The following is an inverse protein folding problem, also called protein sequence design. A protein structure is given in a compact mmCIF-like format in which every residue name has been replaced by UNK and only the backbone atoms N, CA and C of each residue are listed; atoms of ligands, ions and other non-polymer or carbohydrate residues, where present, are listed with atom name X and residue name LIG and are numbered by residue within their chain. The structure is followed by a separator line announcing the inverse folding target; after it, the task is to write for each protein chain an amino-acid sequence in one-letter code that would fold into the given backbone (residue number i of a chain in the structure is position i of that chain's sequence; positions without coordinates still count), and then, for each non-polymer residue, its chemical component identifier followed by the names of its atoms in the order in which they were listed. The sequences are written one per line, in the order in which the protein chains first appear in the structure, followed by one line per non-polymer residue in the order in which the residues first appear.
data_IF_620482972567
#
_entry.id   IF_620482972567
#
_cell.length_a   1.000
_cell.length_b   1.000
_cell.length_c   1.000
_cell.angle_alpha   90.00
_cell.angle_beta   90.00
_cell.angle_gamma   90.00
#
_symmetry.space_group_name_H-M   'P 1'
#
loop_
_entity.id
_entity.type
_entity.pdbx_description
1 polymer ?
#
# COMPACT_ATOMS: atom_id res chain seq x y z
N UNK A 1 7.86 6.16 31.90
CA UNK A 1 8.45 7.30 30.07
C UNK A 1 8.36 6.29 29.23
N UNK A 2 7.87 6.29 28.66
CA UNK A 2 8.21 6.00 27.40
C UNK A 2 7.09 6.27 26.08
N UNK A 3 6.50 7.66 26.00
CA UNK A 3 6.18 8.54 25.57
C UNK A 3 7.09 9.21 24.39
N UNK A 4 8.65 9.61 24.76
CA UNK A 4 9.40 10.52 24.05
C UNK A 4 9.76 9.14 22.39
N UNK A 5 10.04 8.26 22.96
CA UNK A 5 10.16 7.22 21.64
C UNK A 5 9.77 7.01 20.80
N UNK A 6 8.07 7.06 21.04
CA UNK A 6 7.42 7.06 19.49
C UNK A 6 6.99 8.41 18.32
N UNK A 7 7.24 9.10 19.28
CA UNK A 7 7.73 10.67 18.36
C UNK A 7 8.96 10.49 17.45
N UNK A 8 9.90 10.30 18.10
CA UNK A 8 11.29 10.08 17.03
C UNK A 8 11.28 9.12 16.13
N UNK A 9 10.32 8.04 16.48
CA UNK A 9 10.40 6.80 15.49
C UNK A 9 9.34 7.28 14.48
N UNK A 10 8.49 8.24 14.26
CA UNK A 10 7.72 8.23 13.58
C UNK A 10 8.41 9.07 12.43
N UNK A 11 9.09 10.43 13.45
CA UNK A 11 9.58 11.66 12.70
C UNK A 11 11.04 11.06 11.27
N UNK A 12 11.39 9.64 12.01
CA UNK A 12 12.44 9.25 11.30
C UNK A 12 11.56 8.41 9.84
N UNK A 13 10.40 7.67 10.11
CA UNK A 13 9.63 6.93 9.63
C UNK A 13 9.27 7.65 8.45
N UNK A 14 8.97 8.99 8.38
CA UNK A 14 8.37 10.19 7.32
C UNK A 14 9.43 10.76 6.86
N UNK A 15 10.44 10.51 7.37
CA UNK A 15 11.76 11.45 6.68
C UNK A 15 12.01 10.38 5.95
N UNK A 16 12.10 9.20 5.90
CA UNK A 16 12.16 8.21 4.71
C UNK A 16 11.52 7.88 3.86
N UNK A 17 10.32 7.88 4.45
CA UNK A 17 9.24 7.58 2.93
C UNK A 17 9.23 9.04 2.32
N UNK A 18 9.44 10.27 3.04
CA UNK A 18 9.17 11.68 2.02
C UNK A 18 10.87 11.41 1.30
N UNK A 19 11.85 10.86 1.64
CA UNK A 19 13.01 10.79 0.28
C UNK A 19 12.46 9.43 -0.36
N UNK A 20 12.13 8.62 -0.42
CA UNK A 20 11.51 7.57 -1.07
C UNK A 20 10.87 7.63 -2.27
N UNK A 21 9.53 8.87 -1.97
CA UNK A 21 8.39 8.90 -2.94
C UNK A 21 8.20 10.41 -3.27
N UNK A 22 9.25 11.33 -2.41
CA UNK A 22 9.07 13.00 -2.46
C UNK A 22 7.86 13.05 -1.55
N UNK A 23 7.13 14.55 -1.90
CA UNK A 23 6.58 15.01 -1.11
C UNK A 23 5.14 14.82 -2.02
N UNK A 24 4.20 15.19 -1.55
CA UNK A 24 2.64 14.91 -1.85
C UNK A 24 2.31 16.46 -1.82
N UNK A 25 2.08 17.07 -2.93
CA UNK A 25 1.89 18.16 -3.69
C UNK A 25 -0.06 18.06 -3.86
N UNK A 26 -0.66 18.76 -4.47
CA UNK A 26 -1.91 18.83 -4.94
C UNK A 26 -1.78 18.90 -6.35
N UNK A 27 -0.67 19.78 -6.81
CA UNK A 27 -0.64 20.18 -8.56
C UNK A 27 0.58 18.80 -8.78
N UNK A 28 1.41 18.00 -7.90
CA UNK A 28 1.97 16.98 -8.36
C UNK A 28 1.14 15.44 -8.80
N UNK A 29 2.20 15.26 -9.68
CA UNK A 29 1.23 13.69 -10.05
C UNK A 29 1.36 12.96 -8.98
N UNK A 30 0.45 12.07 -9.10
CA UNK A 30 0.01 11.26 -7.76
C UNK A 30 1.32 9.78 -7.92
N UNK A 31 2.39 9.53 -7.25
CA UNK A 31 3.08 8.50 -7.08
C UNK A 31 2.43 7.29 -7.09
N UNK A 32 2.27 6.46 -8.18
CA UNK A 32 1.29 5.24 -7.95
C UNK A 32 1.90 3.96 -7.41
N UNK A 33 2.70 4.60 -6.95
CA UNK A 33 3.75 3.12 -6.17
C UNK A 33 3.75 3.44 -4.77
N UNK A 34 3.31 4.24 -4.22
CA UNK A 34 3.26 5.13 -2.79
C UNK A 34 2.84 3.68 -1.95
N UNK A 35 1.92 2.85 -1.90
CA UNK A 35 2.14 1.95 -0.86
C UNK A 35 3.02 0.78 -0.65
N UNK A 36 3.63 0.63 -1.86
CA UNK A 36 5.19 -0.21 -2.51
C UNK A 36 6.60 0.21 -2.03
N UNK A 37 6.24 1.31 -1.96
CA UNK A 37 7.64 2.20 -0.97
C UNK A 37 7.26 2.72 0.01
N UNK A 38 6.54 1.93 1.26
CA UNK A 38 5.96 2.52 2.57
C UNK A 38 7.28 1.43 3.31
N UNK A 39 7.84 1.97 4.43
CA UNK A 39 9.07 1.28 4.75
C UNK A 39 8.93 0.40 4.96
N UNK A 40 7.26 -0.23 5.84
CA UNK A 40 7.20 -1.63 5.97
C UNK A 40 7.53 -2.53 4.89
N UNK A 41 6.59 -2.19 3.74
CA UNK A 41 6.65 -3.40 2.63
C UNK A 41 7.72 -3.50 1.95
N UNK A 42 8.97 -2.09 1.78
CA UNK A 42 10.37 -2.64 1.99
C UNK A 42 10.97 -3.60 2.96
N UNK A 43 10.41 -3.09 3.76
CA UNK A 43 11.00 -4.27 5.01
C UNK A 43 10.42 -5.35 4.60
N UNK A 44 9.65 -5.81 4.90
CA UNK A 44 8.72 -6.91 4.13
C UNK A 44 9.56 -8.03 3.10
N UNK A 45 9.64 -7.29 1.81
CA UNK A 45 10.65 -7.27 0.62
C UNK A 45 11.54 -8.01 0.93
N UNK A 46 12.51 -6.90 1.63
CA UNK A 46 13.75 -7.10 2.08
C UNK A 46 14.15 -8.85 2.91
N UNK A 47 12.92 -8.89 3.80
CA UNK A 47 12.96 -10.10 4.57
C UNK A 47 12.81 -11.28 3.25
N UNK A 48 11.79 -11.18 2.71
CA UNK A 48 11.45 -12.15 1.85
C UNK A 48 12.69 -12.33 0.97
N UNK A 49 13.39 -11.53 0.61
CA UNK A 49 14.87 -11.87 -0.53
C UNK A 49 15.41 -12.29 0.50
N UNK A 50 16.02 -11.66 1.75
CA UNK A 50 16.91 -12.46 2.94
C UNK A 50 16.83 -13.76 3.20
N UNK A 51 15.75 -13.96 3.41
CA UNK A 51 14.51 -15.43 3.95
C UNK A 51 14.93 -16.08 2.21
N UNK A 52 14.49 -16.16 1.33
CA UNK A 52 15.04 -16.92 -0.24
C UNK A 52 16.29 -16.81 -0.63
N UNK A 53 17.03 -15.80 -0.55
CA UNK A 53 18.35 -16.37 -0.60
C UNK A 53 19.59 -16.24 0.34
N UNK A 54 19.02 -16.30 1.47
CA UNK A 54 20.54 -16.49 2.30
C UNK A 54 20.04 -17.76 3.39
N UNK A 55 18.54 -17.24 4.08
CA UNK A 55 18.31 -18.34 5.16
C UNK A 55 17.98 -19.50 4.90
N UNK A 56 17.08 -20.17 3.55
CA UNK A 56 16.95 -20.95 3.23
C UNK A 56 18.23 -21.61 2.74
N UNK A 57 18.81 -21.59 1.74
CA UNK A 57 20.22 -21.79 1.46
C UNK A 57 20.88 -22.32 2.75
N UNK A 58 20.60 -21.50 3.27
CA UNK A 58 21.82 -22.29 4.68
C UNK A 58 21.22 -22.81 5.84
N UNK A 59 20.04 -23.07 6.44
CA UNK A 59 19.32 -23.54 7.31
C UNK A 59 18.29 -24.91 6.96
N UNK A 60 18.29 -24.67 4.98
CA UNK A 60 17.01 -25.57 4.91
C UNK A 60 15.58 -24.62 4.51
N UNK A 61 14.73 -25.89 3.78
CA UNK A 61 13.63 -25.16 3.82
C UNK A 61 12.79 -26.30 5.00
N UNK A 62 12.76 -25.09 5.78
CA UNK A 62 11.85 -25.28 6.97
C UNK A 62 11.03 -24.76 7.48
N UNK A 63 9.77 -25.15 8.57
CA UNK A 63 8.93 -24.62 8.76
C UNK A 63 8.48 -23.28 8.80
N UNK A 64 9.69 -22.78 9.87
CA UNK A 64 10.01 -21.35 10.10
C UNK A 64 10.49 -20.54 8.78
N UNK A 65 11.16 -20.62 8.06
CA UNK A 65 11.98 -20.44 6.90
C UNK A 65 10.62 -20.27 5.83
N UNK A 66 9.76 -21.29 5.56
CA UNK A 66 8.48 -21.08 5.17
C UNK A 66 7.53 -20.17 5.40
N UNK A 67 7.24 -19.86 6.25
CA UNK A 67 6.26 -19.61 7.16
C UNK A 67 6.53 -17.90 7.17
N UNK A 68 8.07 -17.56 7.19
CA UNK A 68 8.91 -16.32 7.57
C UNK A 68 8.44 -15.74 6.11
N UNK A 69 8.62 -16.45 4.76
CA UNK A 69 8.34 -16.01 3.82
C UNK A 69 6.98 -15.79 3.16
N UNK A 70 5.98 -16.80 3.52
CA UNK A 70 4.52 -16.86 3.54
C UNK A 70 4.12 -14.90 3.90
N UNK A 71 4.28 -15.12 5.18
CA UNK A 71 4.04 -13.70 6.09
C UNK A 71 4.56 -12.35 5.57
N UNK A 72 5.76 -12.35 5.08
CA UNK A 72 6.71 -11.39 4.19
C UNK A 72 5.93 -11.50 2.52
N UNK A 73 5.75 -12.44 1.95
CA UNK A 73 4.72 -12.15 0.75
C UNK A 73 3.68 -11.26 1.29
N UNK A 74 2.66 -11.78 1.79
CA UNK A 74 1.16 -11.68 2.11
C UNK A 74 1.51 -10.19 2.73
N UNK A 75 2.23 -9.61 3.14
CA UNK A 75 2.53 -8.25 3.53
C UNK A 75 3.09 -7.25 1.97
N UNK A 76 3.59 -7.67 1.36
CA UNK A 76 4.52 -7.28 0.38
C UNK A 76 3.41 -7.41 -0.84
N UNK A 77 2.86 -8.76 -1.38
CA UNK A 77 1.87 -9.07 -2.75
C UNK A 77 1.30 -8.36 -3.20
N UNK A 78 0.05 -8.19 -2.19
CA UNK A 78 -1.10 -6.86 -2.66
C UNK A 78 -0.59 -5.64 -2.63
N UNK A 79 0.16 -5.35 -2.02
CA UNK A 79 0.67 -3.78 -2.47
C UNK A 79 1.73 -3.62 -3.69
N UNK A 80 2.36 -4.23 -3.72
CA UNK A 80 3.27 -4.55 -5.14
C UNK A 80 1.81 -4.73 -6.27
N UNK A 81 0.77 -5.49 -5.91
CA UNK A 81 0.08 -5.76 -7.13
C UNK A 81 -0.94 -4.67 -7.46
N UNK A 82 -1.16 -3.40 -6.36
CA UNK A 82 -1.92 -2.42 -6.30
C UNK A 82 -0.59 -1.16 -6.94
N UNK A 83 0.14 -1.28 -6.98
CA UNK A 83 1.36 -0.66 -7.40
C UNK A 83 1.49 -0.61 -8.69
N UNK A 84 1.21 -1.98 -9.45
CA UNK A 84 1.96 -2.37 -10.62
C UNK A 84 0.34 -1.91 -11.56
N UNK A 85 -0.65 -1.87 -10.84
CA UNK A 85 -2.06 -1.53 -11.34
C UNK A 85 -2.31 0.12 -11.16
N UNK A 86 -1.82 0.77 -10.14
CA UNK A 86 -0.82 2.22 -10.73
C UNK A 86 -0.41 2.86 -11.70
N UNK A 87 0.77 1.87 -11.92
CA UNK A 87 1.19 2.12 -12.88
C UNK A 87 0.99 1.97 -14.34
N UNK A 88 0.02 0.66 -14.55
CA UNK A 88 -0.76 0.70 -15.77
C UNK A 88 -1.53 1.89 -15.85
N UNK A 89 -2.38 2.51 -15.03
CA UNK A 89 -3.55 3.22 -15.12
C UNK A 89 -2.64 4.64 -15.50
N UNK A 90 -1.28 4.30 -14.80
CA UNK A 90 -0.64 6.43 -14.94
C UNK A 90 0.12 5.89 -16.45
N UNK A 91 0.31 5.13 -17.20
CA UNK A 91 0.79 4.70 -18.43
C UNK A 91 -0.67 5.29 -19.14
N UNK A 92 -1.75 4.24 -19.19
CA UNK A 92 -2.85 4.84 -20.01
C UNK A 92 -3.38 6.43 -19.51
N UNK A 93 -3.26 6.98 -18.23
CA UNK A 93 -3.61 7.90 -18.69
C UNK A 93 -2.72 8.95 -18.98
N UNK A 94 -1.05 8.89 -19.53
CA UNK A 94 -0.45 9.84 -20.52
C UNK A 94 -0.60 9.11 -21.74
N UNK A 95 -1.44 8.44 -21.61
CA UNK A 95 -1.58 8.25 -23.63
C UNK A 95 -3.08 8.62 -23.22
N UNK A 96 -3.78 9.21 -22.48
CA UNK A 96 -5.56 9.92 -22.92
C UNK A 96 -6.30 9.52 -22.17
N UNK A 97 -5.85 8.34 -22.04
CA UNK A 97 -7.16 8.00 -20.80
C UNK A 97 -7.65 8.89 -19.64
N UNK A 98 -8.76 9.14 -19.47
CA UNK A 98 -9.56 9.75 -18.43
C UNK A 98 -9.69 8.79 -17.00
N UNK A 99 -8.69 8.40 -16.39
CA UNK A 99 -8.14 7.40 -15.59
C UNK A 99 -7.57 8.45 -14.30
N UNK A 100 -7.94 8.03 -13.02
CA UNK A 100 -6.94 8.33 -12.06
C UNK A 100 -6.21 7.29 -11.31
N UNK A 101 -4.73 7.06 -11.48
CA UNK A 101 -4.14 6.21 -11.45
C UNK A 101 -3.78 6.06 -9.80
N UNK A 102 -4.50 7.25 -9.15
CA UNK A 102 -3.98 7.26 -7.58
C UNK A 102 -4.67 5.95 -6.36
N UNK A 103 -3.88 5.97 -5.63
CA UNK A 103 -4.69 4.34 -4.69
C UNK A 103 -5.94 5.14 -4.26
N UNK A 104 -6.53 3.96 -4.25
CA UNK A 104 -8.37 3.94 -4.08
C UNK A 104 -8.44 2.71 -2.91
N UNK A 105 -9.47 2.93 -2.12
CA UNK A 105 -9.69 1.55 -1.18
C UNK A 105 -10.18 0.78 -2.13
N UNK A 106 -10.96 0.90 -3.08
CA UNK A 106 -11.59 -0.53 -3.54
C UNK A 106 -10.18 -1.21 -4.52
N UNK A 107 -9.47 -0.36 -5.16
CA UNK A 107 -8.18 -1.23 -5.57
C UNK A 107 -7.44 -1.44 -4.77
N UNK A 108 -7.15 -1.27 -2.96
CA UNK A 108 -6.57 -2.16 -2.07
C UNK A 108 -7.39 -3.34 -1.88
N UNK A 109 -8.27 -2.84 -1.97
CA UNK A 109 -9.66 -3.99 -0.98
C UNK A 109 -9.37 -5.46 -2.35
N UNK A 110 -9.55 -4.82 -3.37
CA UNK A 110 -9.33 -5.97 -4.55
C UNK A 110 -7.98 -6.89 -4.17
N UNK A 111 -6.71 -5.91 -4.37
CA UNK A 111 -5.42 -6.67 -4.51
C UNK A 111 -5.20 -7.43 -3.32
N UNK A 112 -5.97 -7.22 -2.28
CA UNK A 112 -5.97 -7.86 -0.67
C UNK A 112 -7.11 -9.01 -0.71
N UNK A 113 -7.86 -9.25 -1.60
CA UNK A 113 -8.59 -10.25 -1.52
C UNK A 113 -8.04 -11.22 -2.90
N UNK A 114 -7.40 -10.23 -3.76
CA UNK A 114 -7.00 -11.50 -4.89
C UNK A 114 -5.58 -12.10 -4.28
N UNK A 115 -4.99 -11.34 -3.39
CA UNK A 115 -3.83 -12.18 -2.84
C UNK A 115 -4.12 -13.00 -1.78
N UNK A 116 -5.48 -12.91 -0.85
CA UNK A 116 -5.74 -14.00 0.10
C UNK A 116 -6.40 -15.12 -0.77
N UNK A 117 -6.80 -14.78 -1.73
CA UNK A 117 -7.29 -15.82 -2.89
C UNK A 117 -6.66 -16.90 -3.72
N UNK A 118 -5.50 -16.33 -4.32
CA UNK A 118 -4.38 -16.94 -4.59
C UNK A 118 -3.65 -17.80 -3.95
N UNK A 119 -3.46 -17.16 -2.76
CA UNK A 119 -2.49 -17.78 -1.68
C UNK A 119 -3.17 -19.07 -0.97
N UNK A 120 -4.90 -19.00 -0.61
CA UNK A 120 -5.27 -19.96 -0.05
C UNK A 120 -5.31 -21.08 -1.29
N UNK A 121 -5.37 -20.64 -2.57
CA UNK A 121 -5.09 -21.43 -3.84
C UNK A 121 -3.98 -22.24 -4.20
N UNK A 122 -2.83 -21.22 -3.55
CA UNK A 122 -1.40 -22.38 -4.35
C UNK A 122 -1.43 -23.31 -3.02
N UNK A 123 -1.45 -22.96 -1.49
CA UNK A 123 -2.02 -23.74 -0.57
C UNK A 123 -2.86 -25.41 -0.22
N UNK A 124 -3.52 -25.11 -1.04
CA UNK A 124 -4.93 -25.61 -1.43
C UNK A 124 -5.02 -27.05 -1.80
N UNK A 125 -4.58 -26.35 -3.73
CA UNK A 125 -4.98 -26.95 -5.20
C UNK A 125 -3.60 -26.99 -5.81
N UNK A 126 -3.15 -28.50 -6.00
CA UNK A 126 -1.78 -28.77 -6.64
C UNK A 126 -1.66 -28.34 -8.17
N UNK A 127 -2.72 -28.27 -8.82
CA UNK A 127 -2.92 -27.48 -10.07
C UNK A 127 -2.42 -26.00 -10.18
N UNK A 128 -3.01 -25.21 -8.92
CA UNK A 128 -2.83 -23.89 -8.51
C UNK A 128 -1.27 -23.87 -8.65
N UNK A 129 -0.86 -24.44 -7.42
CA UNK A 129 0.82 -24.45 -6.99
C UNK A 129 1.49 -24.46 -8.15
N UNK A 130 1.21 -25.61 -9.45
CA UNK A 130 1.69 -25.82 -10.08
C UNK A 130 2.23 -24.97 -10.91
N UNK A 131 0.87 -24.43 -11.52
CA UNK A 131 0.51 -22.94 -13.21
C UNK A 131 1.39 -22.03 -12.30
N UNK A 132 1.40 -21.60 -10.89
CA UNK A 132 2.02 -20.69 -10.41
C UNK A 132 3.44 -20.97 -10.29
N UNK A 133 4.14 -22.06 -9.82
CA UNK A 133 5.29 -22.59 -9.98
C UNK A 133 5.83 -22.07 -11.28
N UNK A 134 4.92 -22.68 -12.56
CA UNK A 134 5.42 -22.55 -13.65
C UNK A 134 5.72 -21.37 -14.09
N UNK A 135 4.95 -20.36 -13.97
CA UNK A 135 5.01 -18.64 -14.15
C UNK A 135 6.11 -18.21 -13.23
N UNK A 136 6.63 -18.58 -12.31
CA UNK A 136 7.84 -18.22 -11.60
C UNK A 136 9.13 -18.44 -11.98
N UNK A 137 8.92 -19.93 -12.60
CA UNK A 137 10.19 -20.22 -13.63
C UNK A 137 10.82 -19.82 -14.42
N UNK A 138 9.78 -18.80 -15.18
CA UNK A 138 9.89 -18.26 -16.23
C UNK A 138 10.81 -17.26 -15.55
N UNK A 139 11.22 -16.87 -14.52
CA UNK A 139 12.03 -15.70 -14.19
C UNK A 139 13.33 -16.22 -13.87
N UNK A 140 13.87 -17.39 -14.41
CA UNK A 140 15.39 -17.72 -14.15
C UNK A 140 15.61 -18.52 -13.35
N UNK A 141 14.73 -18.84 -12.56
CA UNK A 141 14.65 -20.42 -11.23
C UNK A 141 13.58 -21.48 -11.21
N UNK A 142 13.79 -22.70 -11.19
CA UNK A 142 12.75 -23.73 -10.92
C UNK A 142 12.25 -23.10 -10.02
N UNK A 143 10.80 -22.66 -9.47
CA UNK A 143 10.22 -22.74 -8.36
C UNK A 143 9.27 -24.37 -8.12
N UNK A 144 9.67 -24.22 -6.64
CA UNK A 144 8.12 -25.36 -6.01
C UNK A 144 7.73 -24.72 -5.18
N UNK A 145 6.54 -24.80 -5.22
CA UNK A 145 5.34 -24.33 -4.03
C UNK A 145 5.20 -26.11 -3.26
N UNK A 146 5.34 -25.57 -1.32
CA UNK A 146 4.26 -27.30 -1.59
C UNK A 146 3.83 -27.03 -0.62
N UNK A 147 2.83 -27.77 -0.81
CA UNK A 147 1.48 -27.43 -0.10
C UNK A 147 1.09 -27.99 1.45
N UNK A 148 1.12 -26.91 2.52
CA UNK A 148 1.03 -26.98 3.52
C UNK A 148 -0.48 -25.91 3.89
N UNK A 149 -1.37 -26.60 3.94
CA UNK A 149 -2.92 -25.73 4.55
C UNK A 149 -2.70 -25.46 6.01
N UNK A 150 -1.57 -25.39 6.34
CA UNK A 150 -1.27 -24.62 8.22
C UNK A 150 -0.87 -23.63 7.66
N UNK A 151 0.36 -22.96 6.16
CA UNK A 151 0.36 -21.72 5.84
C UNK A 151 -0.75 -21.24 5.69
N UNK A 152 -2.36 -21.37 5.61
CA UNK A 152 -3.26 -20.41 6.17
C UNK A 152 -3.68 -19.23 7.41
N UNK A 153 -2.51 -19.83 8.06
CA UNK A 153 -1.98 -19.58 9.27
C UNK A 153 -1.50 -18.09 9.28
N UNK A 154 -1.15 -17.70 8.00
CA UNK A 154 -0.13 -16.65 8.03
C UNK A 154 -1.08 -15.43 7.52
N UNK A 155 -2.16 -15.74 6.46
CA UNK A 155 -3.18 -14.87 5.74
C UNK A 155 -3.96 -13.72 6.60
N UNK A 156 -3.81 -13.40 8.29
CA UNK A 156 -3.60 -12.38 9.23
C UNK A 156 -2.29 -11.19 8.41
N UNK A 157 -1.32 -11.46 8.42
CA UNK A 157 -0.43 -10.28 8.18
C UNK A 157 -1.04 -9.70 7.15
N UNK A 158 -2.16 -10.09 6.38
CA UNK A 158 -2.66 -9.25 4.74
C UNK A 158 -3.22 -7.90 5.67
N UNK A 159 -3.75 -8.12 7.05
CA UNK A 159 -4.23 -6.51 7.56
C UNK A 159 -3.06 -5.83 8.02
N UNK A 160 -1.50 -6.12 7.75
CA UNK A 160 -0.81 -5.11 7.81
C UNK A 160 -0.51 -4.64 6.64
N UNK A 161 -0.95 -5.39 5.30
CA UNK A 161 -1.12 -4.73 3.88
C UNK A 161 -2.26 -3.53 3.69
N UNK A 162 -3.28 -4.05 4.92
CA UNK A 162 -4.50 -3.06 4.76
C UNK A 162 -4.55 -1.48 5.58
N UNK A 163 -3.31 -1.99 6.72
CA UNK A 163 -2.79 -0.85 7.33
C UNK A 163 -2.27 -0.17 6.59
N UNK A 164 -0.47 -0.52 5.60
CA UNK A 164 -0.44 0.49 5.27
C UNK A 164 -0.91 1.02 3.87
N UNK A 165 -1.71 0.42 3.39
CA UNK A 165 -2.62 0.95 2.27
C UNK A 165 -3.21 2.12 3.07
N UNK A 166 -4.07 2.11 4.29
CA UNK A 166 -4.63 2.95 4.81
C UNK A 166 -4.28 4.33 5.39
N UNK A 167 -2.75 3.75 6.00
CA UNK A 167 -1.42 5.23 5.70
C UNK A 167 -1.30 5.71 4.76
N UNK A 168 -1.29 5.18 3.82
CA UNK A 168 -1.02 5.37 2.43
C UNK A 168 -2.31 6.66 1.80
N UNK A 169 -3.53 6.17 1.85
CA UNK A 169 -4.60 7.11 1.27
C UNK A 169 -5.05 8.28 2.17
N UNK A 170 -4.41 8.09 3.25
CA UNK A 170 -4.63 9.58 4.28
C UNK A 170 -3.29 10.55 3.44
N UNK A 171 -2.34 10.01 2.42
CA UNK A 171 -1.32 10.38 2.38
C UNK A 171 -1.51 11.36 0.59
N UNK A 172 -2.46 10.75 -0.13
CA UNK A 172 -3.02 10.51 -1.25
C UNK A 172 -3.63 11.93 -1.75
N UNK A 173 -2.73 12.45 -2.80
CA UNK A 173 -2.93 13.60 -2.96
C UNK A 173 -4.15 13.88 -3.36
N UNK A 174 -5.44 13.65 -2.82
CA UNK A 174 -7.08 13.78 -2.75
C UNK A 174 -7.23 14.87 -3.14
N UNK A 175 -6.49 16.00 -3.08
CA UNK A 175 -6.51 17.32 -3.94
C UNK A 175 -5.92 17.96 -5.13
N UNK A 176 -6.15 16.64 -6.26
CA UNK A 176 -5.93 17.16 -7.33
C UNK A 176 -7.43 17.65 -7.92
N UNK A 177 -7.88 18.83 -7.20
CA UNK A 177 -8.92 19.35 -8.10
C UNK A 177 -9.29 19.29 -8.88
N UNK A 178 -8.17 19.47 -10.50
CA UNK A 178 -8.79 19.91 -11.29
C UNK A 178 -8.16 18.66 -12.01
N UNK A 179 -7.92 17.36 -11.79
CA UNK A 179 -7.27 15.73 -12.53
C UNK A 179 -9.07 15.03 -11.51
N UNK A 180 -9.57 15.36 -10.56
CA UNK A 180 -10.63 14.85 -10.11
C UNK A 180 -11.52 15.33 -10.66
N UNK A 181 -11.60 16.62 -11.04
CA UNK A 181 -12.75 17.18 -11.68
C UNK A 181 -12.75 16.71 -13.35
N UNK A 182 -11.65 17.04 -13.72
CA UNK A 182 -11.84 16.80 -15.30
C UNK A 182 -11.81 14.83 -15.26
N UNK A 183 -11.74 14.26 -14.43
CA UNK A 183 -12.06 13.02 -14.45
C UNK A 183 -14.05 13.02 -13.79
N UNK A 184 -14.35 13.71 -14.06
CA UNK A 184 -15.75 13.52 -13.51
C UNK A 184 -16.13 13.21 -12.34
N UNK A 185 -15.44 12.74 -11.27
CA UNK A 185 -15.03 12.01 -10.18
C UNK A 185 -15.96 12.85 -9.13
N UNK A 186 -16.64 12.30 -8.51
CA UNK A 186 -17.75 13.85 -7.38
C UNK A 186 -16.35 13.39 -5.98
N UNK A 187 -16.10 14.72 -5.62
CA UNK A 187 -15.26 15.00 -4.58
C UNK A 187 -15.96 13.93 -3.16
N UNK A 188 -17.13 13.50 -3.23
CA UNK A 188 -17.61 12.73 -2.22
C UNK A 188 -16.65 11.50 -2.02
N UNK A 189 -16.27 10.46 -3.62
CA UNK A 189 -15.70 9.40 -4.00
C UNK A 189 -14.48 9.65 -3.29
N UNK A 190 -13.45 10.41 -3.71
CA UNK A 190 -11.90 10.81 -2.71
C UNK A 190 -12.53 10.84 -1.49
N UNK A 191 -13.47 12.02 -0.83
CA UNK A 191 -13.30 11.97 0.50
C UNK A 191 -13.72 10.20 1.41
N UNK A 192 -14.51 9.67 0.61
CA UNK A 192 -14.92 8.55 1.24
C UNK A 192 -13.70 7.41 1.39
N UNK A 193 -12.73 7.59 0.89
CA UNK A 193 -11.49 6.82 0.66
C UNK A 193 -10.61 7.49 2.47
N UNK A 194 -10.80 8.57 2.13
CA UNK A 194 -9.97 9.34 3.68
C UNK A 194 -10.96 9.10 4.54
N UNK A 195 -12.19 9.42 4.84
CA UNK A 195 -13.06 8.74 5.99
C UNK A 195 -13.32 7.29 6.19
N UNK A 196 -12.45 6.73 5.58
CA UNK A 196 -12.41 5.12 5.66
C UNK A 196 -11.03 4.88 6.18
N UNK A 197 -10.07 5.91 5.50
CA UNK A 197 -9.04 5.95 6.33
C UNK A 197 -8.60 6.12 7.76
N UNK A 198 -9.85 6.71 8.44
CA UNK A 198 -9.65 6.92 9.40
C UNK A 198 -9.53 8.92 9.92
N UNK A 199 -9.85 9.62 8.60
CA UNK A 199 -9.80 11.33 8.93
C UNK A 199 -10.85 11.67 9.98
N UNK A 200 -11.12 12.58 10.81
CA UNK A 200 -11.52 13.13 11.36
C UNK A 200 -12.40 14.30 10.40
N UNK A 201 -13.89 14.25 10.75
CA UNK A 201 -14.89 14.46 10.22
C UNK A 201 -14.62 16.38 9.66
N UNK A 202 -14.50 17.17 10.84
CA UNK A 202 -14.19 18.78 10.73
C UNK A 202 -12.62 18.54 9.88
N UNK A 203 -11.38 17.68 9.68
CA UNK A 203 -10.80 17.88 8.24
C UNK A 203 -11.47 17.87 7.03
N UNK A 204 -12.28 16.62 7.19
CA UNK A 204 -12.64 16.15 6.13
C UNK A 204 -13.68 17.02 5.08
N UNK A 205 -14.52 17.82 6.22
CA UNK A 205 -15.08 18.85 5.65
C UNK A 205 -14.49 20.44 5.24
N UNK A 206 -13.34 20.75 6.18
CA UNK A 206 -12.53 21.46 5.63
C UNK A 206 -11.46 21.30 4.48
N UNK A 207 -11.42 20.00 3.87
CA UNK A 207 -10.97 19.62 2.83
C UNK A 207 -11.80 19.86 1.51
N UNK A 208 -12.66 19.20 2.02
CA UNK A 208 -14.23 19.16 0.98
C UNK A 208 -14.32 20.72 0.37
N UNK A 209 -14.17 21.41 1.52
CA UNK A 209 -14.20 23.09 0.82
C UNK A 209 -13.12 23.53 -0.17
N UNK A 210 -11.84 23.29 0.70
CA UNK A 210 -10.69 23.61 -0.02
C UNK A 210 -11.04 23.08 -1.82
N UNK A 211 -11.42 21.51 -1.76
CA UNK A 211 -11.64 21.10 -3.04
C UNK A 211 -12.53 21.96 -4.12
N UNK A 212 -13.33 22.38 -3.18
CA UNK A 212 -14.98 22.88 -3.81
C UNK A 212 -14.35 24.20 -4.42
N UNK A 213 -13.60 25.30 -3.66
CA UNK A 213 -12.99 25.92 -4.08
C UNK A 213 -11.76 26.12 -5.09
N UNK A 214 -11.33 25.06 -4.93
CA UNK A 214 -10.31 25.23 -5.79
C UNK A 214 -9.19 25.92 -5.37
N UNK A 215 -9.07 25.76 -4.28
CA UNK A 215 -7.70 26.57 -3.36
C UNK A 215 -6.86 25.37 -2.96
N UNK A 216 -5.74 25.33 -4.23
CA UNK A 216 -4.85 24.45 -4.18
C UNK A 216 -3.76 24.70 -2.82
N UNK A 217 -3.55 25.68 -2.51
CA UNK A 217 -2.45 25.94 -1.19
C UNK A 217 -3.29 25.83 -0.05
N UNK A 218 -4.40 25.62 0.09
CA UNK A 218 -5.38 24.61 1.08
C UNK A 218 -5.20 23.32 1.31
N UNK A 219 -5.03 22.77 0.00
CA UNK A 219 -5.45 21.43 -0.24
C UNK A 219 -3.45 20.99 0.31
N UNK A 220 -2.67 21.62 -0.26
CA UNK A 220 -1.39 21.17 0.04
C UNK A 220 -1.14 21.61 1.72
N UNK A 221 -1.44 22.35 1.75
CA UNK A 221 -0.71 22.82 3.29
C UNK A 221 -1.84 21.48 4.49
N UNK A 222 -3.02 20.89 3.32
CA UNK A 222 -3.41 20.02 4.03
C UNK A 222 -2.49 18.58 4.27
N UNK A 223 -2.47 18.43 3.30
CA UNK A 223 -1.60 17.57 2.43
C UNK A 223 -0.08 17.38 3.19
N UNK A 224 1.15 18.55 3.58
CA UNK A 224 1.62 19.07 4.01
C UNK A 224 1.76 18.55 5.84
N UNK A 225 0.74 18.77 6.21
CA UNK A 225 0.23 18.38 7.74
C UNK A 225 0.39 17.50 7.96
N UNK A 226 1.35 17.22 9.49
CA UNK A 226 1.40 15.93 9.96
C UNK A 226 0.41 15.16 9.66
N UNK A 227 0.76 13.90 10.19
CA UNK A 227 -0.44 12.61 9.81
C UNK A 227 -1.11 12.64 11.29
N UNK A 228 -0.96 12.99 12.22
CA UNK A 228 -1.35 13.03 13.65
C UNK A 228 -2.55 13.93 13.41
N UNK A 229 -2.35 15.31 12.61
CA UNK A 229 -3.10 16.32 12.75
C UNK A 229 -4.45 16.09 11.43
N UNK A 230 -3.91 15.52 10.58
CA UNK A 230 -4.76 15.08 8.95
C UNK A 230 -5.94 14.02 10.09
N UNK A 231 -5.48 13.01 10.49
CA UNK A 231 -6.10 11.68 11.18
C UNK A 231 -7.00 11.56 12.89
N UNK A 232 -6.47 13.24 12.85
CA UNK A 232 -7.06 13.71 14.61
C UNK A 232 -6.82 12.45 15.60
N UNK A 233 -5.45 11.56 15.23
CA UNK A 233 -5.01 10.94 16.43
C UNK A 233 -4.08 12.04 17.98
N UNK A 234 -4.85 11.91 18.70
CA UNK A 234 -4.34 13.20 19.92
C UNK A 234 -2.93 12.59 19.93
N UNK A 235 -1.51 13.44 19.75
CA UNK A 235 -0.58 14.04 20.55
C UNK A 235 -1.04 13.39 22.02
N UNK A 236 -0.80 12.39 22.49
CA UNK A 236 -0.83 12.29 24.10
C UNK A 236 -0.03 13.15 24.31
N UNK A 237 0.16 14.22 25.17
CA UNK A 237 0.82 15.10 25.63
C UNK A 237 1.39 14.53 26.62
#
# INVERSE_FOLDING_TARGET
MPAQSNGARRVIFERVRRALRGGDRAEAPAVPVGEALHPIALAALALLLVNDWVLKPRLGATAVTGKLSDVAGLVFAPLALSAAIGVALAIAARLGARIDPSLSRRRLGLCVAATAVAFAAIKLDADAARAVATVISWFGRPAHIVLDPSDLWCLPALAIALWIGRDELRRVPLGRPAAIHRLGRPADAALADVRWAGAPADRIAALADAIDRWDVAAVDRWLEAPVTMRTGARTAA
#
